data_IF_637330800263
#
_entry.id   IF_637330800263
#
_cell.length_a   1.000
_cell.length_b   1.000
_cell.length_c   1.000
_cell.angle_alpha   90.00
_cell.angle_beta   90.00
_cell.angle_gamma   90.00
#
_symmetry.space_group_name_H-M   'P 1'
#
loop_
_entity.id
_entity.type
_entity.pdbx_description
1 polymer ?
#
# COMPACT_ATOMS: atom_id res chain seq x y z
N UNK A 1 -12.82 -6.79 8.81
CA UNK A 1 -12.02 -5.30 8.78
C UNK A 1 -11.23 -5.14 10.04
N UNK A 2 -9.74 -4.92 9.73
CA UNK A 2 -9.71 -3.96 11.29
C UNK A 2 -9.12 -2.71 11.10
N UNK A 3 -9.67 -1.57 12.13
CA UNK A 3 -9.21 -0.30 12.26
C UNK A 3 -8.57 0.25 13.06
N UNK A 4 -7.79 1.86 12.96
CA UNK A 4 -7.31 2.31 14.51
C UNK A 4 -7.86 3.27 14.21
N UNK A 5 -8.88 3.98 15.36
CA UNK A 5 -9.49 4.75 15.71
C UNK A 5 -8.03 5.77 16.59
N UNK A 6 -8.61 7.39 16.53
CA UNK A 6 -8.18 8.01 17.58
C UNK A 6 -9.60 8.20 19.22
N UNK A 7 -8.60 7.50 19.91
CA UNK A 7 -9.56 8.00 21.41
C UNK A 7 -9.85 9.19 21.77
N UNK A 8 -10.89 9.21 20.82
CA UNK A 8 -12.36 10.68 20.78
C UNK A 8 -13.57 10.23 20.69
N UNK A 9 -14.53 10.99 21.71
CA UNK A 9 -15.86 10.37 21.44
C UNK A 9 -16.30 10.51 20.31
N UNK A 10 -17.39 9.42 19.31
CA UNK A 10 -17.75 9.08 18.33
C UNK A 10 -17.03 8.55 17.34
N UNK A 11 -15.74 8.03 17.61
CA UNK A 11 -14.86 7.75 16.61
C UNK A 11 -15.56 6.62 16.44
N UNK A 12 -15.77 5.44 17.10
CA UNK A 12 -16.39 4.02 16.60
C UNK A 12 -17.60 4.55 15.97
N UNK A 13 -18.72 5.50 16.08
CA UNK A 13 -19.76 5.44 15.29
C UNK A 13 -19.51 6.00 13.56
N UNK A 14 -18.41 7.02 13.75
CA UNK A 14 -18.01 7.20 12.34
C UNK A 14 -17.50 5.95 11.52
N UNK A 15 -16.76 5.21 12.55
CA UNK A 15 -16.14 3.68 11.68
C UNK A 15 -17.58 3.07 11.25
N UNK A 16 -18.23 2.81 11.28
CA UNK A 16 -19.60 2.50 11.42
C UNK A 16 -20.23 2.64 10.67
N UNK A 17 -20.45 4.25 10.25
CA UNK A 17 -21.45 5.10 9.31
C UNK A 17 -20.95 4.83 7.81
N UNK A 18 -19.81 4.45 7.28
CA UNK A 18 -19.46 3.85 5.94
C UNK A 18 -20.33 2.64 5.72
N UNK A 19 -20.10 1.39 6.80
CA UNK A 19 -20.22 0.30 6.63
C UNK A 19 -22.07 0.55 6.56
N UNK A 20 -22.75 0.87 7.03
CA UNK A 20 -24.30 1.19 6.92
C UNK A 20 -24.49 2.18 5.80
N UNK A 21 -24.26 3.00 5.64
CA UNK A 21 -24.54 3.85 4.48
C UNK A 21 -24.42 3.23 2.62
N UNK A 22 -23.31 2.46 2.88
CA UNK A 22 -23.01 1.34 1.85
C UNK A 22 -23.83 -0.09 2.05
N UNK A 23 -24.98 -0.25 2.58
CA UNK A 23 -25.56 -1.46 2.65
C UNK A 23 -25.28 -2.79 3.28
N UNK A 24 -23.83 -2.26 4.26
CA UNK A 24 -23.52 -3.62 4.64
C UNK A 24 -23.82 -4.06 6.16
N UNK A 25 -24.31 -5.03 5.79
CA UNK A 25 -24.84 -5.82 7.25
C UNK A 25 -23.87 -6.09 8.58
N UNK A 26 -23.59 -5.61 9.29
CA UNK A 26 -23.06 -5.88 10.45
C UNK A 26 -22.93 -6.69 11.31
N UNK A 27 -22.31 -8.00 11.21
CA UNK A 27 -22.03 -8.93 11.92
C UNK A 27 -21.61 -9.05 13.84
N UNK A 28 -20.40 -8.49 13.39
CA UNK A 28 -19.70 -8.08 14.85
C UNK A 28 -19.35 -7.18 14.75
N UNK A 29 -18.37 -6.58 15.66
CA UNK A 29 -17.55 -5.52 15.91
C UNK A 29 -17.31 -5.86 17.25
N UNK A 30 -15.97 -5.98 17.36
CA UNK A 30 -15.02 -6.02 18.68
C UNK A 30 -13.88 -4.49 18.62
N UNK A 31 -14.45 -4.23 19.64
CA UNK A 31 -13.47 -3.08 20.29
C UNK A 31 -12.44 -3.54 21.49
N UNK A 32 -11.01 -3.43 20.99
CA UNK A 32 -10.34 -3.25 22.23
C UNK A 32 -9.46 -2.10 22.07
N UNK A 33 -9.40 -1.80 23.39
CA UNK A 33 -8.47 -1.01 23.61
C UNK A 33 -6.61 -1.32 24.06
N UNK A 34 -5.60 -1.18 23.69
CA UNK A 34 -4.37 -1.83 23.65
C UNK A 34 -3.59 -0.47 23.97
N UNK A 35 -2.49 -0.93 24.73
CA UNK A 35 -1.47 -0.23 25.22
C UNK A 35 -1.23 1.06 24.95
N UNK A 36 -1.59 1.15 23.24
CA UNK A 36 -1.33 2.62 22.66
C UNK A 36 -2.28 3.61 22.95
N UNK A 37 -1.98 5.09 22.24
CA UNK A 37 -3.27 6.18 21.95
C UNK A 37 -4.53 5.70 21.22
N UNK A 38 -4.38 4.90 20.05
CA UNK A 38 -5.17 4.30 18.92
C UNK A 38 -6.00 3.07 20.03
N UNK A 39 -6.98 3.33 19.24
CA UNK A 39 -8.32 2.51 19.47
C UNK A 39 -8.18 1.57 18.73
N UNK A 40 -8.01 0.14 18.76
CA UNK A 40 -8.06 -1.07 18.03
C UNK A 40 -9.83 -1.47 17.73
N UNK A 41 -10.58 -1.38 16.28
CA UNK A 41 -11.55 -1.75 16.11
C UNK A 41 -12.14 -2.67 15.08
N UNK A 42 -11.91 -3.94 14.93
CA UNK A 42 -12.16 -5.21 14.86
C UNK A 42 -14.11 -4.92 14.00
N UNK A 43 -14.00 -5.00 12.77
CA UNK A 43 -15.65 -5.14 12.54
C UNK A 43 -15.86 -6.39 11.64
N UNK A 44 -16.82 -7.47 11.41
CA UNK A 44 -17.09 -8.14 10.40
C UNK A 44 -18.39 -7.96 9.98
N UNK A 45 -18.72 -8.04 8.44
CA UNK A 45 -20.11 -7.18 8.24
C UNK A 45 -19.73 -8.05 6.37
N UNK A 46 -21.06 -8.44 6.21
CA UNK A 46 -21.37 -8.74 4.67
C UNK A 46 -22.04 -7.92 3.67
N UNK A 47 -21.71 -7.91 2.89
CA UNK A 47 -22.06 -6.36 1.55
C UNK A 47 -22.77 -7.60 0.85
N UNK A 48 -23.12 -6.72 -0.70
CA UNK A 48 -23.90 -7.03 -2.12
C UNK A 48 -22.70 -7.90 -2.93
N UNK A 49 -21.50 -6.52 -2.66
CA UNK A 49 -20.77 -6.92 -4.07
C UNK A 49 -19.71 -6.21 -3.56
N UNK A 50 -18.26 -6.34 -4.54
CA UNK A 50 -17.06 -5.64 -4.02
C UNK A 50 -17.28 -3.95 -4.10
N UNK A 51 -18.12 -3.57 -4.82
CA UNK A 51 -18.17 -2.22 -5.28
C UNK A 51 -18.36 -1.70 -3.96
N UNK A 52 -19.51 -1.85 -3.46
CA UNK A 52 -19.63 -1.80 -1.94
C UNK A 52 -18.31 -1.21 -1.03
N UNK A 53 -17.29 -2.23 -1.26
CA UNK A 53 -16.36 -2.19 -0.16
C UNK A 53 -15.66 -1.27 -0.79
N UNK A 54 -15.36 -0.68 -1.72
CA UNK A 54 -14.27 0.39 -2.22
C UNK A 54 -15.29 1.67 -2.04
N UNK A 55 -16.43 1.38 -1.73
CA UNK A 55 -17.04 2.96 -1.55
C UNK A 55 -16.65 3.18 0.05
N UNK A 56 -17.25 2.17 0.97
CA UNK A 56 -16.58 1.78 2.57
C UNK A 56 -15.40 2.54 2.33
N UNK A 57 -14.15 1.87 1.73
CA UNK A 57 -12.68 2.42 2.38
C UNK A 57 -12.64 3.67 1.30
N UNK A 58 -13.21 4.46 0.40
CA UNK A 58 -13.02 5.46 0.58
C UNK A 58 -14.06 6.94 1.18
N UNK A 59 -14.61 6.15 2.01
CA UNK A 59 -15.48 7.33 3.04
C UNK A 59 -14.50 7.14 4.26
N UNK A 60 -13.92 5.71 4.84
CA UNK A 60 -13.33 5.38 6.07
C UNK A 60 -11.93 6.55 5.86
N UNK A 61 -11.33 6.58 4.39
CA UNK A 61 -10.16 7.66 4.14
C UNK A 61 -10.62 8.67 4.07
N UNK A 62 -11.70 9.37 3.32
CA UNK A 62 -11.93 10.91 4.01
C UNK A 62 -12.01 10.77 5.50
N UNK A 63 -12.70 10.43 6.07
CA UNK A 63 -12.83 10.37 7.42
C UNK A 63 -11.46 10.28 8.47
N UNK A 64 -10.15 10.01 7.48
CA UNK A 64 -8.53 9.53 8.42
C UNK A 64 -9.01 8.57 9.30
N UNK A 65 -9.93 7.62 8.82
CA UNK A 65 -9.67 6.38 9.68
C UNK A 65 -9.01 5.47 8.83
N UNK A 66 -7.83 4.59 9.51
CA UNK A 66 -6.94 4.09 9.24
C UNK A 66 -7.37 2.39 9.19
N UNK A 67 -7.95 1.89 8.12
CA UNK A 67 -7.84 0.57 7.74
C UNK A 67 -6.38 -0.25 7.62
N UNK A 68 -6.29 -1.01 8.74
CA UNK A 68 -4.76 -1.93 8.90
C UNK A 68 -4.91 -3.38 8.28
N UNK A 69 -6.43 -3.44 8.06
CA UNK A 69 -6.57 -5.28 7.63
C UNK A 69 -8.28 -5.48 6.96
N UNK A 70 -7.71 -6.13 6.20
CA UNK A 70 -9.58 -6.38 5.13
C UNK A 70 -9.46 -7.67 5.02
N UNK A 71 -9.89 -8.83 5.45
CA UNK A 71 -10.28 -10.09 5.25
C UNK A 71 -11.46 -10.56 4.46
N UNK A 72 -11.44 -11.12 2.96
CA UNK A 72 -12.78 -11.36 2.78
C UNK A 72 -12.33 -13.01 2.54
N UNK A 73 -13.88 -13.94 3.17
CA UNK A 73 -13.83 -15.24 3.40
C UNK A 73 -12.52 -16.08 3.95
N UNK A 74 -11.92 -14.73 5.12
CA UNK A 74 -11.12 -15.65 5.86
C UNK A 74 -9.56 -15.20 4.98
N UNK A 75 -9.76 -14.72 3.99
CA UNK A 75 -8.17 -14.64 3.19
C UNK A 75 -8.00 -13.38 3.26
N UNK A 76 -6.73 -12.54 2.69
CA UNK A 76 -6.70 -11.12 2.92
C UNK A 76 -6.53 -10.43 1.74
N UNK A 77 -7.37 -9.47 1.34
CA UNK A 77 -8.42 -9.08 0.20
C UNK A 77 -7.23 -8.03 -0.54
N UNK A 78 -5.88 -7.64 0.22
CA UNK A 78 -5.07 -6.98 0.08
C UNK A 78 -3.90 -8.19 0.25
N UNK A 79 -3.17 -9.22 -0.54
CA UNK A 79 -1.95 -9.74 -0.25
C UNK A 79 -1.09 -8.76 -0.84
N UNK A 80 -0.17 -7.65 0.32
CA UNK A 80 0.70 -6.54 -0.26
C UNK A 80 2.24 -7.58 -0.61
N UNK A 81 2.73 -7.94 -1.46
CA UNK A 81 4.17 -8.52 -1.82
C UNK A 81 5.34 -7.05 -1.65
N UNK A 82 6.40 -7.55 -1.55
CA UNK A 82 7.41 -6.78 -1.50
C UNK A 82 8.30 -6.94 -2.43
N UNK A 83 8.33 -6.19 -4.08
CA UNK A 83 9.86 -6.48 -4.89
C UNK A 83 11.01 -6.14 -4.35
N UNK A 84 11.78 -6.48 -4.23
CA UNK A 84 13.13 -5.61 -4.14
C UNK A 84 13.83 -5.87 -5.52
N UNK A 85 14.28 -5.06 -5.94
CA UNK A 85 15.68 -4.33 -6.93
C UNK A 85 16.32 -3.77 -7.12
N UNK A 86 17.57 -3.80 -7.72
CA UNK A 86 18.59 -2.72 -7.73
C UNK A 86 19.02 -2.36 -9.26
N UNK A 87 18.95 -0.90 -9.41
CA UNK A 87 19.09 -0.38 -10.55
C UNK A 87 20.42 -0.25 -10.48
N UNK A 88 21.20 0.23 -11.75
CA UNK A 88 22.64 0.63 -11.66
C UNK A 88 22.78 1.75 -13.46
N UNK A 89 23.11 2.61 -12.81
CA UNK A 89 23.30 3.66 -13.53
C UNK A 89 23.23 4.88 -13.02
N UNK A 90 23.41 5.84 -13.94
CA UNK A 90 22.91 7.84 -13.42
C UNK A 90 21.58 7.68 -12.69
N UNK A 91 21.71 7.02 -11.78
CA UNK A 91 20.15 6.80 -11.05
C UNK A 91 19.72 7.96 -10.49
N UNK A 92 20.68 8.55 -9.58
CA UNK A 92 20.43 10.24 -9.18
C UNK A 92 20.27 11.13 -10.20
N UNK A 93 21.34 11.37 -11.36
CA UNK A 93 21.37 12.37 -12.60
C UNK A 93 19.94 12.51 -13.04
N UNK A 94 19.53 10.94 -13.33
CA UNK A 94 18.80 11.05 -14.39
C UNK A 94 17.07 10.86 -13.44
N UNK A 95 17.00 12.02 -12.09
CA UNK A 95 16.44 12.05 -11.73
C UNK A 95 15.62 10.89 -10.93
N UNK A 96 15.92 10.64 -9.85
CA UNK A 96 15.61 9.32 -8.91
C UNK A 96 13.97 9.72 -8.25
N UNK A 97 13.74 10.96 -8.61
CA UNK A 97 12.45 11.54 -8.05
C UNK A 97 11.10 11.09 -8.49
N UNK A 98 11.68 11.36 -10.14
CA UNK A 98 10.66 11.27 -11.20
C UNK A 98 10.55 9.44 -11.19
N UNK A 99 11.31 8.83 -10.81
CA UNK A 99 11.39 7.11 -10.66
C UNK A 99 10.48 6.94 -9.51
N UNK A 100 10.83 7.69 -7.83
CA UNK A 100 9.82 6.85 -7.42
C UNK A 100 8.70 7.29 -7.64
N UNK A 101 8.22 8.83 -8.04
CA UNK A 101 6.94 8.95 -8.20
C UNK A 101 6.03 8.37 -9.01
N UNK A 102 6.64 7.89 -10.02
CA UNK A 102 6.11 7.09 -11.08
C UNK A 102 5.71 5.61 -10.34
N UNK A 103 6.72 4.71 -9.73
CA UNK A 103 6.49 3.50 -9.08
C UNK A 103 5.52 3.66 -7.84
N UNK A 104 5.24 4.75 -7.00
CA UNK A 104 4.16 5.20 -6.12
C UNK A 104 3.04 5.13 -6.62
N UNK A 105 2.32 5.63 -8.27
CA UNK A 105 1.26 5.07 -9.05
C UNK A 105 0.91 3.42 -8.66
N UNK A 106 1.85 2.88 -8.60
CA UNK A 106 1.11 1.68 -8.77
C UNK A 106 1.36 0.77 -7.39
N UNK A 107 2.12 0.91 -7.01
CA UNK A 107 3.06 0.40 -5.41
C UNK A 107 3.01 1.41 -3.89
N UNK A 108 3.88 1.43 -2.98
CA UNK A 108 4.83 2.05 -2.65
C UNK A 108 6.55 1.59 -2.26
N UNK A 109 7.29 2.80 -2.75
CA UNK A 109 8.66 2.47 -2.06
C UNK A 109 8.23 2.57 -0.92
N UNK A 110 9.15 1.50 0.00
CA UNK A 110 8.99 1.38 1.33
C UNK A 110 10.02 1.88 1.53
N UNK A 111 11.12 1.64 1.26
CA UNK A 111 12.71 1.56 1.39
C UNK A 111 13.92 2.02 0.33
N UNK A 112 14.67 2.49 0.39
CA UNK A 112 15.84 2.78 -0.34
C UNK A 112 16.85 2.94 -0.27
N UNK A 113 18.19 1.93 -0.34
CA UNK A 113 19.39 2.30 -0.48
C UNK A 113 20.53 2.50 -1.74
N UNK A 114 21.17 3.74 -1.82
CA UNK A 114 21.80 4.14 -2.37
C UNK A 114 23.48 4.34 -2.19
N UNK A 115 24.19 4.21 -2.99
CA UNK A 115 25.60 3.95 -3.49
C UNK A 115 25.66 4.18 -4.31
N UNK A 116 26.76 5.74 -4.12
CA UNK A 116 27.49 6.07 -4.96
C UNK A 116 28.92 6.47 -4.84
N UNK A 117 29.67 6.23 -5.42
CA UNK A 117 31.17 6.22 -5.56
C UNK A 117 31.41 7.56 -5.34
N UNK A 118 30.92 8.59 -6.56
CA UNK A 118 31.74 9.78 -6.77
C UNK A 118 30.31 10.33 -7.81
N UNK A 119 30.04 11.38 -7.84
CA UNK A 119 28.58 11.96 -8.70
C UNK A 119 29.40 11.73 -10.62
N UNK A 120 30.00 11.85 -10.72
CA UNK A 120 30.33 11.66 -12.42
C UNK A 120 30.22 9.85 -12.61
N UNK A 121 29.83 9.08 -11.63
CA UNK A 121 30.03 7.61 -11.90
C UNK A 121 29.16 6.49 -11.62
N UNK A 122 28.41 6.37 -11.85
CA UNK A 122 27.44 5.23 -11.83
C UNK A 122 26.93 5.27 -10.76
N UNK A 123 25.92 5.38 -9.90
CA UNK A 123 25.15 4.76 -9.02
C UNK A 123 24.65 3.56 -9.07
N UNK A 124 24.31 2.87 -8.07
CA UNK A 124 23.38 1.73 -7.61
C UNK A 124 22.25 1.91 -6.77
N UNK A 125 21.39 1.82 -6.72
CA UNK A 125 19.68 1.31 -5.97
C UNK A 125 19.24 0.81 -5.47
N UNK A 126 19.55 0.11 -4.60
CA UNK A 126 18.79 -0.75 -4.07
C UNK A 126 16.92 -0.17 -3.35
N UNK A 127 16.09 -0.63 -4.51
CA UNK A 127 14.71 -0.42 -4.04
C UNK A 127 13.90 -1.36 -3.57
N UNK A 128 13.16 -1.35 -2.14
CA UNK A 128 11.85 -2.34 -2.04
C UNK A 128 10.72 -1.47 -2.16
N UNK A 129 9.22 -2.06 -3.01
CA UNK A 129 8.30 -1.80 -3.50
C UNK A 129 6.95 -2.29 -3.06
N UNK A 130 6.51 -2.12 -2.01
CA UNK A 130 4.94 -2.84 -1.61
C UNK A 130 4.28 -2.37 -2.66
N UNK A 131 3.90 -3.80 -3.18
CA UNK A 131 2.76 -3.70 -3.90
C UNK A 131 1.51 -4.75 -3.83
N UNK A 132 0.29 -4.31 -4.21
CA UNK A 132 -1.11 -5.44 -4.16
C UNK A 132 -0.57 -6.59 -5.37
N UNK A 133 -0.31 -7.82 -4.94
CA UNK A 133 -0.03 -8.94 -5.50
C UNK A 133 -0.46 -8.98 -6.85
N UNK A 134 -1.79 -8.25 -6.97
CA UNK A 134 -2.44 -8.22 -8.44
C UNK A 134 -2.21 -7.40 -9.37
N UNK A 135 -1.63 -6.07 -8.96
CA UNK A 135 -0.63 -5.44 -9.85
C UNK A 135 0.61 -5.69 -9.58
N UNK A 136 1.60 -6.46 -9.22
CA UNK A 136 2.59 -6.86 -9.55
C UNK A 136 3.11 -7.22 -10.98
N UNK A 137 2.28 -7.30 -11.75
CA UNK A 137 3.29 -7.39 -13.46
C UNK A 137 3.00 -6.28 -13.75
N UNK A 138 2.38 -4.90 -13.07
CA UNK A 138 2.06 -3.51 -14.21
C UNK A 138 2.93 -3.11 -12.90
N UNK A 139 3.39 -3.18 -12.40
CA UNK A 139 4.58 -2.69 -11.65
C UNK A 139 6.41 -2.84 -12.31
N UNK A 140 6.34 -4.65 -12.44
CA UNK A 140 7.33 -5.27 -13.33
C UNK A 140 7.48 -4.51 -14.65
N UNK A 141 6.45 -4.57 -15.33
CA UNK A 141 6.08 -3.37 -16.83
C UNK A 141 6.84 -2.48 -16.95
N UNK A 142 6.15 -1.63 -15.41
CA UNK A 142 6.63 -0.13 -15.03
C UNK A 142 7.92 0.19 -14.82
N UNK A 143 8.54 -0.86 -13.86
CA UNK A 143 10.21 -1.08 -13.67
C UNK A 143 11.23 -1.17 -15.11
N UNK A 144 10.71 -1.92 -15.95
CA UNK A 144 11.58 -2.21 -17.45
C UNK A 144 11.33 -1.36 -18.37
N UNK A 145 10.05 -0.73 -18.24
CA UNK A 145 10.36 0.77 -18.99
C UNK A 145 10.59 1.95 -18.05
N UNK A 146 10.92 1.86 -17.36
CA UNK A 146 11.90 3.21 -16.50
C UNK A 146 13.57 2.71 -17.05
N UNK A 147 13.60 1.44 -16.91
CA UNK A 147 15.44 1.44 -17.45
C UNK A 147 15.36 1.41 -18.37
N UNK A 148 14.78 1.03 -19.57
CA UNK A 148 14.86 1.19 -20.52
C UNK A 148 14.74 2.69 -21.02
N UNK A 149 13.82 3.77 -20.83
CA UNK A 149 13.84 4.99 -21.04
C UNK A 149 15.56 5.65 -20.46
N UNK A 150 15.79 5.18 -18.96
CA UNK A 150 16.62 5.80 -18.35
C UNK A 150 18.20 5.27 -18.75
N UNK A 151 18.43 4.05 -19.52
CA UNK A 151 19.06 2.92 -19.73
C UNK A 151 20.16 2.75 -18.36
N UNK A 152 18.98 1.93 -18.10
CA UNK A 152 19.56 1.53 -16.15
C UNK A 152 19.85 -0.13 -16.13
N UNK A 153 20.52 -0.59 -15.89
CA UNK A 153 20.61 -2.27 -15.94
C UNK A 153 19.86 -2.75 -14.32
N UNK A 154 18.74 -3.51 -15.12
CA UNK A 154 17.86 -4.25 -13.90
C UNK A 154 18.54 -4.97 -13.09
N UNK A 155 18.61 -5.15 -11.47
CA UNK A 155 18.78 -7.10 -11.60
C UNK A 155 17.70 -7.16 -10.75
N UNK A 156 16.55 -7.77 -10.50
CA UNK A 156 15.78 -8.25 -9.61
C UNK A 156 15.67 -9.97 -9.30
N UNK A 157 15.44 -10.53 -8.36
CA UNK A 157 15.35 -12.30 -8.31
C UNK A 157 14.09 -12.51 -9.22
N UNK A 158 14.87 -13.78 -9.72
CA UNK A 158 14.13 -14.68 -10.72
C UNK A 158 12.20 -14.89 -10.13
N UNK A 159 12.07 -15.45 -8.96
CA UNK A 159 11.21 -15.42 -7.91
C UNK A 159 9.94 -14.23 -7.74
N UNK A 160 9.25 -14.08 -9.29
CA UNK A 160 8.10 -12.50 -9.61
C UNK A 160 7.07 -12.77 -9.64
#
# INVERSE_FOLDING_TARGET
>A
MKLQLKDVPGSLLRALEPVSIHGGNIISVIHSRGERELVSVQMSFEIKDQAALDLIKGDLKKQNIRVSEILLEGKRYYSKKTLSFILIGHVIDTDIRDTVDRLNEIGLVSDMDVVMPSPEKKSSVMMNVDVDDKRTEELNRLINEICREKNFLLISSLEG
#
